data_IF_961299358970
#
_entry.id   IF_961299358970
#
_cell.length_a   1.000
_cell.length_b   1.000
_cell.length_c   1.000
_cell.angle_alpha   90.00
_cell.angle_beta   90.00
_cell.angle_gamma   90.00
#
_symmetry.space_group_name_H-M   'P 1'
#
loop_
_entity.id
_entity.type
_entity.pdbx_description
1 polymer ?
#
# COMPACT_ATOMS: atom_id res chain seq x y z
N UNK A 1 4.49 -1.16 14.07
CA UNK A 1 5.46 -1.71 13.15
C UNK A 1 4.99 -1.32 11.75
N UNK A 2 5.70 -0.50 10.79
CA UNK A 2 5.70 0.15 10.03
C UNK A 2 5.67 -0.71 8.83
N UNK A 3 4.90 -0.11 7.58
CA UNK A 3 4.84 -0.92 6.01
C UNK A 3 3.19 -0.67 5.75
N UNK A 4 2.79 -0.79 7.11
CA UNK A 4 0.98 -0.25 6.34
C UNK A 4 0.48 -1.88 6.26
N UNK A 5 -1.22 -1.45 5.20
CA UNK A 5 -1.73 -3.12 4.69
C UNK A 5 -0.54 -4.16 3.89
N UNK A 6 0.29 -3.44 3.35
CA UNK A 6 1.06 -4.55 2.64
C UNK A 6 1.57 -5.76 3.36
N UNK A 7 1.88 -5.20 4.57
CA UNK A 7 1.78 -6.75 5.80
C UNK A 7 1.21 -7.30 5.60
N UNK A 8 -0.01 -7.29 5.64
CA UNK A 8 -0.70 -7.96 6.18
C UNK A 8 -1.59 -8.13 4.36
N UNK A 9 -1.03 -7.74 3.42
CA UNK A 9 -1.62 -7.96 2.19
C UNK A 9 -1.25 -9.77 1.27
N UNK A 10 -1.97 -10.45 0.50
CA UNK A 10 -1.93 -11.30 -0.39
C UNK A 10 -0.23 -11.14 -1.29
N UNK A 11 0.06 -10.12 -1.65
CA UNK A 11 1.03 -9.83 -2.52
C UNK A 11 0.54 -9.30 -3.70
N UNK A 12 -0.73 -9.81 -4.22
CA UNK A 12 -1.02 -9.27 -6.05
C UNK A 12 -1.09 -8.29 -6.30
N UNK A 13 -0.19 -8.18 -7.18
CA UNK A 13 0.25 -6.67 -7.74
C UNK A 13 -0.51 -7.28 -9.10
N UNK A 14 -0.97 -5.64 -9.61
CA UNK A 14 -1.96 -6.10 -10.96
C UNK A 14 -1.84 -4.35 -11.41
N UNK A 15 -1.99 -4.31 -12.73
CA UNK A 15 -2.17 -3.34 -13.21
C UNK A 15 -3.43 -2.82 -13.39
N UNK A 16 -4.06 -2.05 -12.84
CA UNK A 16 -5.81 -2.19 -13.29
C UNK A 16 -5.57 -0.19 -13.37
N UNK A 17 -7.11 0.10 -14.40
CA UNK A 17 -7.66 1.24 -14.84
C UNK A 17 -6.52 2.31 -15.44
N UNK A 18 -5.30 1.77 -15.92
CA UNK A 18 -4.22 2.71 -16.75
C UNK A 18 -4.70 2.92 -17.90
N UNK A 19 -6.25 2.71 -18.63
CA UNK A 19 -6.52 2.71 -19.98
C UNK A 19 -7.62 4.11 -19.63
N UNK A 20 -8.12 3.91 -18.52
CA UNK A 20 -9.44 4.43 -18.10
C UNK A 20 -9.13 5.70 -17.17
N UNK A 21 -7.92 5.72 -16.71
CA UNK A 21 -7.33 7.06 -16.03
C UNK A 21 -6.62 8.21 -17.59
N UNK A 22 -5.58 7.05 -18.56
CA UNK A 22 -5.69 7.93 -19.34
C UNK A 22 -6.59 8.62 -20.40
N UNK A 23 -7.91 7.62 -20.73
CA UNK A 23 -8.93 8.78 -21.09
C UNK A 23 -9.52 9.87 -19.85
N UNK A 24 -9.13 9.69 -19.13
CA UNK A 24 -9.92 10.94 -18.12
C UNK A 24 -8.15 12.54 -18.31
N UNK A 25 -7.53 12.05 -18.88
CA UNK A 25 -6.32 12.95 -19.21
C UNK A 25 -5.02 12.80 -18.76
N UNK A 26 -4.95 11.42 -17.40
CA UNK A 26 -4.06 11.08 -16.52
C UNK A 26 -3.42 9.77 -17.12
N UNK A 27 -2.33 10.10 -18.22
CA UNK A 27 -1.47 9.30 -18.07
C UNK A 27 -0.54 8.63 -17.06
N UNK A 28 -0.46 7.48 -16.58
CA UNK A 28 0.69 6.64 -15.33
C UNK A 28 1.31 5.88 -16.48
N UNK A 29 1.07 5.94 -17.25
CA UNK A 29 2.12 4.78 -18.20
C UNK A 29 3.97 4.96 -17.99
N UNK A 30 4.49 5.72 -17.49
CA UNK A 30 5.92 6.16 -16.84
C UNK A 30 5.47 5.23 -14.85
N UNK A 31 4.80 5.81 -14.09
CA UNK A 31 4.69 5.85 -13.05
C UNK A 31 4.14 3.74 -12.57
N UNK A 32 3.91 3.31 -13.74
CA UNK A 32 3.38 2.00 -13.93
C UNK A 32 5.07 1.24 -13.60
N UNK A 33 5.10 1.52 -14.79
CA UNK A 33 7.00 0.91 -15.06
C UNK A 33 8.06 1.00 -14.15
N UNK A 34 7.93 2.14 -13.14
CA UNK A 34 8.58 2.72 -12.34
C UNK A 34 8.27 1.68 -11.15
N UNK A 35 7.03 1.39 -10.50
CA UNK A 35 6.94 0.60 -9.55
C UNK A 35 6.82 -0.57 -9.70
N UNK A 36 6.74 -1.32 -11.20
CA UNK A 36 7.24 -2.64 -11.88
C UNK A 36 8.74 -2.59 -11.73
N UNK A 37 9.40 -2.08 -11.79
CA UNK A 37 10.84 -2.47 -11.48
C UNK A 37 11.61 -2.17 -10.29
N UNK A 38 10.67 -1.37 -9.36
CA UNK A 38 11.01 -1.36 -8.03
C UNK A 38 10.41 -2.57 -7.12
N UNK A 39 9.65 -3.40 -7.54
CA UNK A 39 8.91 -4.46 -6.64
C UNK A 39 9.15 -5.36 -7.39
N UNK A 40 9.33 -6.38 -6.73
CA UNK A 40 9.57 -7.75 -7.59
C UNK A 40 8.22 -8.19 -7.74
N UNK A 41 7.84 -8.30 -8.72
CA UNK A 41 6.26 -8.59 -9.55
C UNK A 41 7.08 -10.11 -10.17
N UNK A 42 6.37 -10.98 -10.00
CA UNK A 42 6.52 -12.52 -11.04
C UNK A 42 5.14 -13.09 -11.35
N UNK A 43 4.99 -13.52 -12.25
CA UNK A 43 3.40 -14.75 -12.31
C UNK A 43 4.11 -16.13 -11.62
N UNK A 44 2.71 -16.07 -10.42
CA UNK A 44 2.93 -17.22 -9.50
C UNK A 44 3.34 -18.83 -10.09
N UNK A 45 4.04 -19.80 -10.06
CA UNK A 45 4.31 -20.62 -10.91
C UNK A 45 3.84 -21.56 -9.71
N UNK A 46 3.93 -23.06 -10.28
CA UNK A 46 3.45 -24.37 -9.54
C UNK A 46 4.08 -24.47 -8.56
N UNK A 47 5.03 -24.26 -7.97
CA UNK A 47 6.14 -24.79 -7.31
C UNK A 47 5.57 -23.89 -5.85
N UNK A 48 4.56 -22.57 -6.10
CA UNK A 48 4.23 -21.88 -4.62
C UNK A 48 3.00 -21.96 -4.81
N UNK A 49 2.12 -22.34 -6.00
CA UNK A 49 0.65 -22.85 -6.30
C UNK A 49 0.21 -24.19 -4.86
N UNK A 50 -0.71 -23.75 -4.00
CA UNK A 50 -1.64 -24.78 -3.43
C UNK A 50 -2.18 -25.67 -4.26
N UNK A 51 -2.12 -27.02 -3.50
CA UNK A 51 -3.27 -27.90 -4.27
C UNK A 51 -4.40 -27.30 -4.82
N UNK A 52 -5.08 -26.76 -3.74
CA UNK A 52 -6.45 -26.12 -3.79
C UNK A 52 -6.74 -25.35 -5.24
N UNK A 53 -5.63 -24.12 -5.31
CA UNK A 53 -5.39 -22.94 -6.72
C UNK A 53 -5.41 -24.12 -7.72
N UNK A 54 -4.28 -25.46 -7.75
CA UNK A 54 -4.25 -25.82 -8.85
C UNK A 54 -5.51 -26.87 -9.35
N UNK A 55 -6.00 -27.28 -8.40
CA UNK A 55 -7.65 -27.92 -9.22
C UNK A 55 -8.63 -26.82 -9.49
N UNK A 56 -9.03 -25.70 -8.90
CA UNK A 56 -9.22 -24.74 -9.50
C UNK A 56 -9.01 -24.64 -10.94
N UNK A 57 -7.57 -24.31 -10.93
CA UNK A 57 -7.64 -23.96 -12.11
C UNK A 57 -7.60 -25.24 -13.49
N UNK A 58 -7.10 -26.48 -13.15
CA UNK A 58 -7.78 -27.98 -13.55
C UNK A 58 -9.21 -27.56 -13.81
N UNK A 59 -10.20 -27.17 -12.99
CA UNK A 59 -11.26 -27.29 -13.49
C UNK A 59 -11.82 -26.09 -14.27
N UNK A 60 -11.45 -25.08 -14.35
CA UNK A 60 -11.89 -23.65 -14.80
C UNK A 60 -11.19 -24.15 -16.33
N UNK A 61 -10.19 -24.74 -16.50
CA UNK A 61 -9.46 -25.09 -17.76
C UNK A 61 -10.44 -26.09 -18.51
N UNK A 62 -11.03 -27.01 -17.81
CA UNK A 62 -12.13 -28.49 -18.38
C UNK A 62 -13.56 -27.95 -18.79
N UNK A 63 -13.96 -26.46 -17.91
CA UNK A 63 -15.31 -26.26 -18.20
C UNK A 63 -14.81 -24.87 -19.46
N UNK A 64 -13.95 -24.74 -19.93
CA UNK A 64 -13.56 -23.90 -21.46
C UNK A 64 -13.22 -22.52 -20.59
N UNK A 65 -13.02 -21.89 -19.02
CA UNK A 65 -12.41 -20.86 -18.84
C UNK A 65 -10.98 -20.70 -18.98
N UNK A 66 -10.63 -19.40 -19.27
CA UNK A 66 -8.69 -19.14 -19.37
C UNK A 66 -8.98 -18.81 -17.69
N UNK A 67 -7.92 -19.10 -17.63
CA UNK A 67 -7.34 -18.46 -15.85
C UNK A 67 -5.99 -18.20 -16.29
N UNK A 68 -5.41 -17.37 -15.86
CA UNK A 68 -4.17 -16.55 -15.74
C UNK A 68 -3.09 -16.79 -14.96
N UNK A 69 -2.21 -17.26 -14.27
CA UNK A 69 -1.22 -17.10 -13.07
C UNK A 69 -1.31 -15.40 -12.57
N UNK A 70 -1.75 -15.88 -11.44
CA UNK A 70 -1.44 -14.62 -10.36
C UNK A 70 -0.44 -13.37 -10.84
N UNK A 71 0.29 -12.46 -10.68
CA UNK A 71 1.02 -11.70 -11.05
C UNK A 71 1.30 -11.36 -9.36
N UNK A 72 2.73 -11.94 -8.37
CA UNK A 72 2.71 -11.86 -7.21
C UNK A 72 4.02 -11.09 -6.77
N UNK A 73 4.32 -10.46 -5.89
CA UNK A 73 5.44 -9.70 -5.21
C UNK A 73 6.03 -10.80 -4.29
N UNK A 74 6.54 -12.05 -4.60
CA UNK A 74 6.61 -13.24 -3.76
C UNK A 74 7.72 -13.91 -4.24
N UNK A 75 8.92 -13.81 -3.58
CA UNK A 75 10.32 -14.38 -3.62
C UNK A 75 9.72 -15.98 -3.61
N UNK A 76 9.59 -16.50 -4.83
CA UNK A 76 9.26 -17.36 -5.04
C UNK A 76 10.24 -18.94 -4.26
N UNK A 77 11.55 -18.78 -4.32
CA UNK A 77 12.58 -19.84 -4.09
C UNK A 77 12.55 -19.26 -2.08
N UNK A 78 12.16 -18.42 -2.07
CA UNK A 78 11.76 -18.42 0.16
C UNK A 78 10.32 -18.94 0.24
N UNK A 79 9.29 -19.11 -0.36
CA UNK A 79 7.82 -19.38 -0.16
C UNK A 79 7.75 -20.69 0.04
N UNK A 80 7.83 -20.77 1.38
CA UNK A 80 7.00 -22.30 1.95
C UNK A 80 5.73 -22.49 1.72
N UNK A 81 4.90 -21.85 0.85
CA UNK A 81 3.35 -21.58 1.04
C UNK A 81 2.57 -22.28 2.28
N UNK A 82 3.17 -21.90 3.39
CA UNK A 82 2.21 -21.75 4.95
C UNK A 82 1.05 -21.28 4.55
N UNK A 83 0.05 -20.79 3.74
CA UNK A 83 -1.14 -19.79 3.85
C UNK A 83 -1.50 -18.85 4.32
N UNK A 84 -0.37 -18.11 5.37
CA UNK A 84 -0.36 -17.38 6.51
C UNK A 84 0.24 -16.00 6.01
N UNK A 85 -0.27 -15.39 4.64
CA UNK A 85 0.48 -14.14 4.20
C UNK A 85 -0.42 -12.90 5.03
N UNK A 86 -1.70 -12.95 5.24
CA UNK A 86 -2.47 -12.36 6.12
C UNK A 86 -2.00 -12.09 7.23
N UNK A 87 -0.72 -12.67 8.00
CA UNK A 87 -0.40 -12.62 9.59
C UNK A 87 0.66 -11.87 9.51
N UNK A 88 1.48 -11.55 8.17
CA UNK A 88 2.66 -11.62 8.12
C UNK A 88 3.61 -12.43 7.41
N UNK A 89 4.59 -12.53 6.37
CA UNK A 89 5.61 -13.05 5.93
C UNK A 89 6.64 -13.45 6.86
N UNK A 90 6.48 -14.26 7.54
CA UNK A 90 7.53 -14.95 8.32
C UNK A 90 8.62 -15.50 7.81
N UNK A 91 8.74 -15.82 6.36
CA UNK A 91 9.42 -15.96 5.89
C UNK A 91 10.50 -15.22 4.63
N UNK A 92 9.69 -13.32 4.84
CA UNK A 92 10.19 -12.52 3.97
C UNK A 92 10.41 -12.82 2.94
N UNK A 93 9.75 -13.71 2.56
CA UNK A 93 9.64 -14.08 0.71
C UNK A 93 8.39 -13.03 0.22
N UNK A 94 7.53 -12.59 0.80
CA UNK A 94 6.84 -11.26 0.34
C UNK A 94 7.09 -10.17 0.68
N UNK A 95 7.32 -9.14 -0.48
CA UNK A 95 7.59 -7.66 -0.58
C UNK A 95 6.43 -7.06 0.48
N UNK A 96 7.22 -5.87 1.09
CA UNK A 96 5.92 -5.50 1.53
C UNK A 96 6.64 -3.69 1.49
N UNK A 97 5.97 -2.82 1.69
CA UNK A 97 6.54 -1.57 1.66
C UNK A 97 7.41 -0.71 2.80
N UNK A 98 7.75 -1.99 3.73
CA UNK A 98 8.73 -1.80 4.55
C UNK A 98 10.04 -1.95 4.07
N UNK A 99 9.99 -2.35 2.45
CA UNK A 99 11.15 -2.30 1.90
C UNK A 99 11.83 -0.78 1.26
N UNK A 100 10.88 0.16 1.20
CA UNK A 100 11.09 1.47 1.34
C UNK A 100 11.31 2.35 2.42
N UNK A 101 10.65 1.54 3.48
CA UNK A 101 10.82 2.41 4.84
C UNK A 101 12.11 2.51 5.05
N UNK A 102 12.81 0.71 5.03
CA UNK A 102 14.06 0.90 5.41
C UNK A 102 15.11 1.99 4.19
N UNK A 103 14.88 2.05 3.11
CA UNK A 103 15.78 2.50 2.43
C UNK A 103 15.59 4.11 2.31
N UNK A 104 14.31 4.59 2.89
CA UNK A 104 14.28 5.78 3.87
C UNK A 104 15.07 6.10 4.54
N UNK A 105 14.89 5.13 5.76
CA UNK A 105 15.99 5.36 6.94
C UNK A 105 17.22 5.25 6.87
N UNK A 106 17.80 4.49 5.60
CA UNK A 106 18.99 4.31 5.21
C UNK A 106 19.55 5.54 4.98
N UNK A 107 18.99 6.36 4.17
CA UNK A 107 19.31 7.78 3.73
C UNK A 107 18.64 9.14 4.98
N UNK A 108 18.49 8.19 6.07
CA UNK A 108 18.54 8.94 7.18
C UNK A 108 16.96 9.72 7.90
N UNK A 109 15.80 9.64 7.17
CA UNK A 109 14.51 9.63 7.42
C UNK A 109 14.55 9.08 8.90
N UNK A 110 13.61 9.93 9.70
CA UNK A 110 13.10 9.65 11.07
C UNK A 110 11.85 8.91 11.03
N UNK A 111 11.48 8.07 11.74
CA UNK A 111 10.43 7.30 11.79
C UNK A 111 10.11 7.26 13.48
N UNK A 112 8.42 8.03 13.41
CA UNK A 112 8.14 7.25 14.61
C UNK A 112 6.93 6.61 14.79
N UNK A 113 7.01 5.79 15.77
CA UNK A 113 6.14 4.90 15.36
C UNK A 113 5.30 5.31 17.09
N UNK A 114 4.07 5.02 17.03
CA UNK A 114 3.03 4.79 17.75
C UNK A 114 2.22 6.31 17.78
N UNK A 115 3.02 7.31 16.71
CA UNK A 115 2.31 8.45 16.92
C UNK A 115 1.27 8.68 15.71
N UNK A 116 -0.13 8.51 15.89
CA UNK A 116 -1.47 8.85 15.89
C UNK A 116 -1.42 10.69 15.20
N UNK A 117 -0.99 10.98 14.07
CA UNK A 117 -1.65 12.59 13.83
C UNK A 117 -3.40 12.56 13.50
N UNK A 118 -3.91 13.46 13.91
CA UNK A 118 -5.34 13.54 14.32
C UNK A 118 -5.81 15.14 13.42
N UNK A 119 -4.94 16.18 13.07
CA UNK A 119 -4.82 17.13 12.35
C UNK A 119 -3.62 17.50 11.58
N UNK A 120 -3.51 17.91 10.62
CA UNK A 120 -2.54 19.38 10.05
C UNK A 120 -2.98 20.38 10.48
N UNK A 121 -1.71 21.25 10.78
CA UNK A 121 -1.56 22.88 11.35
C UNK A 121 -2.12 23.44 10.18
N UNK A 122 -2.77 24.37 9.85
CA UNK A 122 -2.69 25.49 9.05
C UNK A 122 -3.04 26.97 9.26
N UNK A 123 -1.91 28.14 8.86
CA UNK A 123 -1.98 29.27 9.09
C UNK A 123 -1.76 30.12 7.35
N UNK A 124 -3.32 31.05 7.48
CA UNK A 124 -3.51 31.60 6.25
C UNK A 124 -3.13 30.91 5.08
N UNK A 125 -3.75 29.70 5.08
CA UNK A 125 -3.97 28.46 3.40
C UNK A 125 -2.60 27.47 3.60
N UNK A 126 -1.84 27.62 4.50
CA UNK A 126 -0.44 27.13 3.76
C UNK A 126 -0.56 26.32 5.41
N UNK A 127 -0.53 24.99 5.22
CA UNK A 127 0.17 23.97 6.15
C UNK A 127 1.52 23.96 6.79
N UNK A 128 1.84 24.17 8.15
CA UNK A 128 3.00 24.12 8.96
C UNK A 128 3.48 23.59 9.28
N UNK A 129 2.13 22.08 9.65
CA UNK A 129 2.88 21.15 10.23
C UNK A 129 1.74 20.32 11.01
N UNK A 130 2.09 19.44 11.93
CA UNK A 130 0.77 18.50 12.18
C UNK A 130 0.41 18.43 14.00
N UNK A 131 -0.52 17.98 14.35
CA UNK A 131 -0.71 17.55 15.84
C UNK A 131 -1.05 16.66 15.85
N UNK A 132 -1.02 15.32 16.63
CA UNK A 132 -1.33 14.08 17.18
C UNK A 132 -0.76 14.31 18.76
N UNK A 133 -1.49 12.11 18.79
CA UNK A 133 -1.37 11.70 20.47
C UNK A 133 -0.36 10.60 19.85
N UNK A 134 0.75 10.38 20.95
CA UNK A 134 1.23 9.23 21.36
C UNK A 134 0.99 8.37 22.43
N UNK A 135 1.54 7.43 23.22
CA UNK A 135 1.20 6.87 23.98
C UNK A 135 0.97 7.65 25.75
N UNK A 136 1.58 9.15 25.49
CA UNK A 136 2.23 9.16 26.74
C UNK A 136 1.96 10.80 26.57
N UNK A 137 1.59 11.25 25.58
CA UNK A 137 1.26 12.76 25.74
C UNK A 137 0.78 13.11 23.79
N UNK A 138 0.20 14.73 23.88
CA UNK A 138 0.03 14.93 22.81
C UNK A 138 1.45 15.54 22.31
N UNK A 139 1.22 15.66 21.02
CA UNK A 139 2.70 16.23 20.01
C UNK A 139 2.16 17.47 18.87
N UNK A 140 3.26 18.06 18.36
CA UNK A 140 3.26 18.88 17.47
C UNK A 140 4.46 19.08 16.58
N UNK A 141 4.02 18.87 15.54
CA UNK A 141 5.33 19.02 14.50
C UNK A 141 5.29 20.23 13.85
N UNK A 142 6.36 20.81 13.23
CA UNK A 142 6.24 22.24 12.51
C UNK A 142 7.07 21.32 11.24
N UNK A 143 6.50 21.33 9.90
CA UNK A 143 7.58 20.77 9.01
C UNK A 143 7.10 21.99 7.82
N UNK A 144 7.74 22.18 6.76
CA UNK A 144 7.79 23.06 5.16
C UNK A 144 6.58 22.36 4.41
N UNK A 145 6.53 20.65 4.99
CA UNK A 145 5.57 20.01 3.61
C UNK A 145 5.17 19.25 4.92
N UNK A 146 4.10 18.71 3.97
CA UNK A 146 2.95 17.66 4.85
C UNK A 146 2.72 17.35 3.81
N UNK A 147 2.69 15.92 4.07
CA UNK A 147 2.29 14.34 2.99
C UNK A 147 1.86 13.47 3.88
N UNK A 148 0.18 13.73 3.41
CA UNK A 148 -1.17 12.64 4.17
C UNK A 148 -0.80 11.28 3.42
N UNK A 149 -0.26 10.17 3.87
CA UNK A 149 -0.51 8.88 3.10
C UNK A 149 -1.33 8.20 4.35
N UNK A 150 -2.23 8.53 5.12
CA UNK A 150 -2.93 7.56 6.29
C UNK A 150 -3.68 6.40 5.48
N UNK A 151 -4.16 6.32 4.48
CA UNK A 151 -4.50 5.42 3.55
C UNK A 151 -6.27 6.27 3.60
N UNK A 152 -6.80 5.62 2.85
CA UNK A 152 -8.41 6.02 1.93
C UNK A 152 -9.19 6.10 3.40
N UNK A 153 -8.95 5.88 5.36
CA UNK A 153 -9.51 5.98 5.63
C UNK A 153 -9.29 6.95 6.75
N UNK A 154 -7.82 6.89 6.68
CA UNK A 154 -7.50 7.88 7.90
C UNK A 154 -7.30 9.18 7.67
N UNK A 155 -6.51 9.00 6.10
CA UNK A 155 -6.31 10.34 5.35
C UNK A 155 -7.78 11.22 5.54
N UNK A 156 -9.06 10.81 4.84
CA UNK A 156 -10.01 11.87 5.10
C UNK A 156 -10.57 12.21 6.43
N UNK A 157 -10.47 11.20 7.49
CA UNK A 157 -10.47 11.63 8.98
C UNK A 157 -9.55 12.95 9.09
N UNK A 158 -8.25 12.78 9.00
CA UNK A 158 -7.26 13.96 9.19
C UNK A 158 -7.89 15.39 8.62
N UNK A 159 -7.66 15.25 7.27
CA UNK A 159 -8.53 16.64 6.98
C UNK A 159 -9.94 17.20 7.01
N UNK A 160 -10.75 16.42 7.46
CA UNK A 160 -12.16 16.58 7.92
C UNK A 160 -11.55 17.37 9.53
N UNK A 161 -11.28 16.93 10.23
CA UNK A 161 -10.51 17.62 11.77
C UNK A 161 -9.28 18.94 11.27
N UNK A 162 -8.69 19.17 9.98
CA UNK A 162 -7.80 20.11 10.05
C UNK A 162 -8.70 21.52 9.19
N UNK A 163 -10.23 21.17 9.29
CA UNK A 163 -10.87 21.90 9.09
C UNK A 163 -10.44 22.83 7.39
N UNK A 164 -10.29 22.04 6.42
CA UNK A 164 -10.13 22.51 5.13
C UNK A 164 -11.68 22.66 4.45
N UNK A 165 -11.43 23.54 3.54
CA UNK A 165 -12.76 23.95 3.54
C UNK A 165 -12.94 23.34 2.15
N UNK A 166 -12.86 22.13 2.26
CA UNK A 166 -13.53 21.53 0.52
C UNK A 166 -14.41 20.07 1.04
N UNK A 167 -15.55 20.78 0.72
CA UNK A 167 -17.21 19.62 1.16
C UNK A 167 -17.28 17.95 0.33
N UNK A 168 -15.80 17.72 -0.43
CA UNK A 168 -15.56 16.43 -1.10
C UNK A 168 -15.28 15.36 -0.16
N UNK A 169 -14.24 15.77 0.97
CA UNK A 169 -13.66 14.86 1.64
C UNK A 169 -14.38 14.29 2.16
N UNK A 170 -13.83 12.89 2.02
CA UNK A 170 -14.76 11.84 2.47
C UNK A 170 -15.94 11.45 1.74
N UNK A 171 -16.31 11.51 0.70
CA UNK A 171 -17.93 11.41 0.19
C UNK A 171 -18.04 10.43 -0.16
N UNK A 172 -16.94 9.85 -1.26
CA UNK A 172 -16.58 8.53 -2.09
C UNK A 172 -16.13 7.37 -1.46
N UNK A 173 -15.62 7.13 -0.53
CA UNK A 173 -15.70 5.81 0.71
C UNK A 173 -16.36 5.46 0.69
N UNK A 174 -17.49 4.92 -0.29
CA UNK A 174 -18.45 3.82 0.37
C UNK A 174 -18.80 3.23 -1.47
#
# INVERSE_FOLDING_TARGET
MGGGSTVVATGNIVRCYEKEFKEMGIDLSQEFKEAENEIPIRLSTKEIQASGSRAIYEAALSLGYQMEAMPKAIDQQKCIKCGLCINGCKQGAKWTAKNYLNQAVKQGAVVRYDSRVEEVLIDQGQAYGVRGVNAEDEFEYEADKVILAAGGLGTPVILQNSKINNTDVGKKAG
#
